data_IF_061419560754
#
_entry.id   IF_061419560754
#
_cell.length_a   1.000
_cell.length_b   1.000
_cell.length_c   1.000
_cell.angle_alpha   90.00
_cell.angle_beta   90.00
_cell.angle_gamma   90.00
#
_symmetry.space_group_name_H-M   'P 1'
#
loop_
_entity.id
_entity.type
_entity.pdbx_description
1 polymer ?
#
# COMPACT_ATOMS: atom_id res chain seq x y z
N UNK A 1 -22.95 53.29 35.07
CA UNK A 1 -23.23 52.25 35.60
C UNK A 1 -23.65 50.74 34.86
N UNK A 2 -22.64 49.71 34.77
CA UNK A 2 -21.49 49.45 34.29
C UNK A 2 -21.37 48.56 32.92
N UNK A 3 -19.64 48.41 32.82
CA UNK A 3 -19.49 47.91 32.03
C UNK A 3 -19.45 45.85 32.02
N UNK A 4 -19.02 45.27 30.72
CA UNK A 4 -17.99 44.30 30.75
C UNK A 4 -18.74 42.60 30.47
N UNK A 5 -18.23 41.77 29.93
CA UNK A 5 -17.30 41.31 29.42
C UNK A 5 -17.12 40.03 28.58
N UNK A 6 -16.65 39.64 27.27
CA UNK A 6 -15.77 38.47 26.78
C UNK A 6 -14.83 38.39 26.83
N UNK A 7 -13.92 37.68 26.18
CA UNK A 7 -14.33 36.17 26.89
C UNK A 7 -12.93 35.61 28.06
N UNK A 8 -11.59 35.31 27.30
CA UNK A 8 -11.59 34.05 26.27
C UNK A 8 -10.94 32.73 26.90
N UNK A 9 -10.57 31.50 26.41
CA UNK A 9 -10.16 30.86 26.04
C UNK A 9 -10.55 29.13 25.07
N UNK A 10 -9.99 28.63 24.31
CA UNK A 10 -10.32 27.84 23.26
C UNK A 10 -10.04 26.75 22.92
N UNK A 11 -10.36 25.45 21.72
CA UNK A 11 -9.68 24.69 21.26
C UNK A 11 -10.38 24.10 20.09
N UNK A 12 -9.52 24.67 18.78
CA UNK A 12 -10.18 24.41 17.58
C UNK A 12 -9.06 23.47 17.26
N UNK A 13 -9.81 22.44 16.54
CA UNK A 13 -9.00 21.51 16.21
C UNK A 13 -9.95 20.59 14.83
N UNK A 14 -10.79 21.05 14.40
CA UNK A 14 -11.78 20.36 13.25
C UNK A 14 -10.25 20.13 12.00
N UNK A 15 -9.77 18.93 11.77
CA UNK A 15 -9.01 18.99 10.19
C UNK A 15 -9.95 18.13 9.40
N UNK A 16 -10.13 19.17 7.85
CA UNK A 16 -10.88 18.87 6.64
C UNK A 16 -9.98 17.96 6.09
N UNK A 17 -10.49 16.64 5.65
CA UNK A 17 -10.12 15.62 4.39
C UNK A 17 -9.77 16.42 3.27
N UNK A 18 -8.15 16.13 3.10
CA UNK A 18 -7.88 17.05 1.81
C UNK A 18 -8.63 15.72 0.30
N UNK A 19 -9.47 16.61 -0.56
CA UNK A 19 -9.61 15.59 -1.82
C UNK A 19 -8.55 15.51 -2.47
N UNK A 20 -8.27 13.98 -2.74
CA UNK A 20 -7.72 13.32 -3.71
C UNK A 20 -7.72 13.31 -5.09
N UNK A 21 -7.01 13.88 -5.84
CA UNK A 21 -6.64 13.98 -7.33
C UNK A 21 -5.82 12.92 -7.80
N UNK A 22 -5.81 11.73 -8.82
CA UNK A 22 -5.11 11.16 -9.18
C UNK A 22 -4.63 11.12 -10.70
N UNK A 23 -3.31 11.65 -11.59
CA UNK A 23 -3.23 11.18 -12.69
C UNK A 23 -1.81 10.63 -12.90
N UNK A 24 -1.83 9.88 -13.86
CA UNK A 24 -0.95 9.45 -14.35
C UNK A 24 -0.70 9.09 -15.74
N UNK A 25 0.44 9.17 -16.10
CA UNK A 25 1.60 8.85 -17.50
C UNK A 25 2.45 8.99 -17.29
N UNK A 26 3.33 7.80 -17.55
CA UNK A 26 4.81 7.61 -17.94
C UNK A 26 5.36 7.42 -19.05
N UNK A 27 6.43 7.86 -19.53
CA UNK A 27 7.48 7.77 -20.49
C UNK A 27 8.87 7.69 -20.00
N UNK A 28 9.58 6.72 -21.07
CA UNK A 28 10.83 5.64 -20.98
C UNK A 28 11.98 6.27 -21.48
N UNK A 29 13.20 5.95 -20.96
CA UNK A 29 14.21 5.96 -22.14
C UNK A 29 16.08 6.19 -20.77
N UNK A 30 16.72 5.60 -20.89
CA UNK A 30 18.49 5.48 -21.27
C UNK A 30 19.10 4.42 -20.39
N UNK A 31 20.53 4.43 -20.48
CA UNK A 31 21.28 3.34 -19.83
C UNK A 31 22.69 3.98 -19.35
N UNK A 32 23.08 3.70 -18.61
CA UNK A 32 24.07 2.17 -18.49
C UNK A 32 24.86 1.53 -17.31
N UNK A 33 25.99 0.36 -17.16
CA UNK A 33 26.66 0.02 -16.88
C UNK A 33 27.64 0.75 -15.39
N UNK A 34 28.37 0.38 -14.50
CA UNK A 34 28.88 -0.99 -14.15
C UNK A 34 28.87 -1.38 -12.70
N UNK A 35 29.54 -2.63 -12.34
CA UNK A 35 29.17 -3.18 -11.09
C UNK A 35 30.59 -2.77 -10.02
N UNK A 36 30.71 -3.09 -9.09
CA UNK A 36 31.52 -3.43 -7.79
C UNK A 36 30.63 -4.00 -6.31
N UNK A 37 31.41 -5.50 -6.01
CA UNK A 37 30.73 -5.50 -5.07
C UNK A 37 31.15 -5.37 -3.65
N UNK A 38 30.36 -4.97 -2.66
CA UNK A 38 31.00 -4.68 -1.26
C UNK A 38 29.52 -4.25 0.23
N UNK A 39 29.90 -4.80 1.34
CA UNK A 39 28.56 -5.19 2.01
C UNK A 39 27.96 -4.11 2.52
N UNK A 40 26.85 -4.01 2.40
CA UNK A 40 25.81 -2.63 2.65
C UNK A 40 24.93 -2.54 4.02
N UNK A 41 25.18 -1.99 5.67
CA UNK A 41 24.34 -1.86 6.25
C UNK A 41 23.63 -0.19 5.88
N UNK A 42 22.67 -0.34 6.29
CA UNK A 42 21.68 1.49 6.80
C UNK A 42 21.59 2.10 5.57
N UNK A 43 20.68 2.47 5.34
CA UNK A 43 19.18 3.27 4.41
C UNK A 43 19.96 4.75 4.60
N UNK A 44 20.73 5.56 4.04
CA UNK A 44 21.36 7.12 3.86
C UNK A 44 20.70 8.05 3.20
N UNK A 45 20.96 8.77 4.13
CA UNK A 45 20.27 10.61 3.08
C UNK A 45 19.94 10.85 1.85
N UNK A 46 19.39 11.80 1.78
CA UNK A 46 19.19 12.25 0.59
C UNK A 46 20.04 13.13 -0.44
N UNK A 47 19.41 12.81 -1.81
CA UNK A 47 21.11 13.18 -2.50
C UNK A 47 20.44 14.81 -2.80
N UNK A 48 21.80 15.43 -2.84
CA UNK A 48 21.60 17.41 -3.29
C UNK A 48 21.65 16.97 -5.28
N UNK A 49 21.18 17.56 -5.76
CA UNK A 49 21.43 18.06 -7.13
C UNK A 49 20.96 16.50 -8.28
N UNK A 50 19.96 16.10 -8.30
CA UNK A 50 19.71 15.47 -9.41
C UNK A 50 18.08 15.35 -9.38
N UNK A 51 17.59 16.11 -10.93
CA UNK A 51 15.80 16.62 -10.77
C UNK A 51 14.99 15.77 -10.88
N UNK A 52 14.64 15.02 -10.09
CA UNK A 52 13.68 13.75 -10.20
C UNK A 52 12.37 14.94 -10.55
N UNK A 53 11.61 14.10 -11.62
CA UNK A 53 10.61 14.54 -12.41
C UNK A 53 9.26 14.60 -11.28
N UNK A 54 8.74 15.77 -10.65
CA UNK A 54 8.00 15.56 -9.52
C UNK A 54 6.82 15.01 -9.20
N UNK A 55 6.62 14.11 -10.17
CA UNK A 55 5.14 12.89 -10.34
C UNK A 55 5.30 12.01 -9.83
N UNK A 56 6.09 10.94 -10.48
CA UNK A 56 6.46 9.47 -10.56
C UNK A 56 7.34 9.16 -9.03
N UNK A 57 6.19 8.07 -8.20
CA UNK A 57 6.82 7.62 -6.79
C UNK A 57 6.82 5.92 -6.74
N UNK A 58 6.83 5.29 -7.99
CA UNK A 58 7.08 4.20 -7.66
C UNK A 58 6.56 3.58 -9.29
N UNK A 59 7.13 1.96 -9.12
CA UNK A 59 6.96 0.96 -10.20
C UNK A 59 5.68 0.24 -9.85
N UNK A 60 5.16 -0.26 -11.12
CA UNK A 60 3.69 -1.40 -11.07
C UNK A 60 4.27 -2.46 -11.78
N UNK A 61 4.07 -3.88 -11.43
CA UNK A 61 3.94 -4.90 -11.73
C UNK A 61 3.26 -5.36 -11.82
N UNK A 62 2.50 -6.36 -12.78
CA UNK A 62 1.04 -7.32 -12.39
C UNK A 62 1.94 -8.51 -13.52
N UNK A 63 2.16 -9.35 -12.09
CA UNK A 63 2.33 -11.25 -12.43
C UNK A 63 1.22 -11.86 -12.14
N UNK A 64 0.27 -11.58 -12.01
CA UNK A 64 -1.23 -12.33 -11.89
C UNK A 64 -0.92 -13.86 -12.91
N UNK A 65 -1.94 -14.41 -12.50
CA UNK A 65 -2.22 -16.27 -13.95
C UNK A 65 -2.77 -15.25 -15.16
N UNK A 66 -3.36 -14.45 -15.13
CA UNK A 66 -4.32 -13.69 -16.34
C UNK A 66 -3.06 -12.66 -17.15
N UNK A 67 -2.19 -12.08 -16.12
CA UNK A 67 -1.02 -11.33 -16.93
C UNK A 67 -0.45 -12.47 -17.92
N UNK A 68 -0.16 -13.16 -18.04
CA UNK A 68 0.55 -14.44 -18.48
C UNK A 68 2.10 -14.06 -18.49
N UNK A 69 2.26 -13.69 -17.63
CA UNK A 69 4.02 -13.19 -17.59
C UNK A 69 5.03 -13.98 -16.95
N UNK A 70 6.30 -14.68 -18.05
CA UNK A 70 7.03 -15.16 -17.12
C UNK A 70 7.58 -14.59 -15.71
N UNK A 71 7.28 -15.22 -14.44
CA UNK A 71 8.28 -15.03 -13.62
C UNK A 71 9.76 -14.64 -13.52
N UNK A 72 10.19 -15.08 -14.71
CA UNK A 72 11.30 -15.27 -14.94
C UNK A 72 12.35 -14.14 -15.71
N UNK A 73 11.73 -13.66 -16.39
CA UNK A 73 11.67 -12.93 -17.70
C UNK A 73 12.96 -12.31 -17.01
N UNK A 74 14.02 -11.70 -17.80
CA UNK A 74 15.25 -10.55 -17.39
C UNK A 74 14.90 -9.17 -17.90
N UNK A 75 13.83 -8.94 -18.47
CA UNK A 75 13.22 -7.75 -18.41
C UNK A 75 12.60 -7.02 -16.95
N UNK A 76 12.10 -8.66 -16.05
CA UNK A 76 11.84 -7.96 -14.53
C UNK A 76 12.73 -7.56 -14.03
N UNK A 77 13.95 -8.37 -13.77
CA UNK A 77 14.51 -8.37 -12.87
C UNK A 77 15.87 -6.99 -13.62
N UNK A 78 16.02 -6.94 -14.77
CA UNK A 78 16.45 -5.20 -14.99
C UNK A 78 15.68 -4.21 -14.66
N UNK A 79 14.09 -3.99 -14.26
CA UNK A 79 13.18 -3.37 -13.59
C UNK A 79 13.59 -3.38 -12.35
N UNK A 80 13.34 -4.31 -11.83
CA UNK A 80 14.09 -4.38 -10.37
C UNK A 80 15.13 -3.76 -10.10
N UNK A 81 16.34 -4.18 -10.69
CA UNK A 81 17.76 -3.50 -10.38
C UNK A 81 17.57 -2.11 -10.75
N UNK A 82 16.73 -1.35 -11.63
CA UNK A 82 16.34 -0.21 -12.04
C UNK A 82 15.63 0.80 -10.73
N UNK A 83 14.69 0.12 -10.08
CA UNK A 83 13.43 0.60 -9.23
C UNK A 83 15.11 0.54 -7.80
N UNK A 84 15.67 -0.35 -7.75
CA UNK A 84 17.21 0.22 -6.78
C UNK A 84 17.72 0.81 -6.65
N UNK A 85 18.23 1.42 -8.15
CA UNK A 85 19.02 2.57 -8.07
C UNK A 85 18.66 3.88 -7.78
N UNK A 86 17.33 3.62 -8.58
CA UNK A 86 16.30 5.13 -8.46
C UNK A 86 15.61 5.42 -6.82
N UNK A 87 15.68 4.26 -5.98
CA UNK A 87 14.59 4.69 -5.00
C UNK A 87 13.37 4.02 -4.60
N UNK A 88 13.25 3.33 -6.63
CA UNK A 88 11.97 3.59 -6.44
C UNK A 88 11.15 2.25 -6.03
N UNK A 89 10.06 2.27 -4.76
CA UNK A 89 9.18 1.24 -4.64
C UNK A 89 8.43 0.52 -5.67
N UNK A 90 8.32 -0.73 -5.80
CA UNK A 90 7.82 -1.64 -6.52
C UNK A 90 6.58 -2.30 -6.29
N UNK A 91 5.24 -1.62 -6.33
CA UNK A 91 4.09 -2.44 -6.70
C UNK A 91 4.00 -3.95 -7.26
N UNK A 92 3.20 -4.48 -6.91
CA UNK A 92 3.28 -5.91 -7.52
C UNK A 92 2.17 -6.58 -7.34
N UNK A 93 1.39 -6.96 -7.89
CA UNK A 93 -0.02 -7.01 -8.46
C UNK A 93 0.36 -8.78 -8.76
N UNK A 94 -0.05 -9.88 -7.68
CA UNK A 94 0.55 -11.18 -7.63
C UNK A 94 -0.73 -12.27 -6.75
N UNK A 95 -1.59 -12.07 -6.87
CA UNK A 95 -2.91 -12.56 -6.78
C UNK A 95 -3.00 -13.71 -7.48
N UNK A 96 -3.23 -15.13 -6.89
CA UNK A 96 -4.24 -16.10 -7.45
C UNK A 96 -2.32 -16.64 -8.24
N UNK A 97 -1.52 -16.33 -7.91
CA UNK A 97 -0.23 -16.47 -8.17
C UNK A 97 1.06 -16.19 -7.21
N UNK A 98 0.66 -15.89 -5.95
CA UNK A 98 1.62 -15.59 -4.45
C UNK A 98 2.59 -15.85 -4.39
N UNK A 99 2.88 -17.87 -4.95
CA UNK A 99 4.16 -18.67 -4.77
C UNK A 99 4.87 -17.49 -6.00
N UNK A 100 4.80 -17.27 -7.09
CA UNK A 100 5.80 -16.66 -7.91
C UNK A 100 5.86 -14.81 -7.46
N UNK A 101 4.77 -14.09 -7.02
CA UNK A 101 5.20 -13.41 -6.01
C UNK A 101 6.45 -13.49 -4.91
N UNK A 102 6.13 -14.36 -4.41
CA UNK A 102 7.03 -14.76 -3.20
C UNK A 102 8.51 -15.02 -4.12
N UNK A 103 8.35 -15.62 -4.97
CA UNK A 103 10.04 -16.24 -5.33
C UNK A 103 10.55 -14.33 -5.99
N UNK A 104 10.02 -13.97 -6.27
CA UNK A 104 10.52 -12.61 -7.15
C UNK A 104 10.84 -11.72 -5.49
N UNK A 105 9.87 -11.63 -4.75
CA UNK A 105 10.53 -11.17 -3.71
C UNK A 105 11.98 -11.64 -2.55
N UNK A 106 11.92 -12.71 -2.51
CA UNK A 106 12.78 -13.39 -2.14
C UNK A 106 14.56 -13.27 -3.26
N UNK A 107 14.22 -13.37 -4.25
CA UNK A 107 15.22 -12.94 -5.05
C UNK A 107 15.71 -11.86 -5.56
N UNK A 108 15.18 -10.57 -4.96
CA UNK A 108 15.31 -9.47 -4.88
C UNK A 108 15.46 -8.58 -3.68
N UNK A 109 15.94 -8.80 -2.89
CA UNK A 109 16.29 -8.62 -1.69
C UNK A 109 16.56 -7.01 -1.39
N UNK A 110 16.99 -6.52 -1.80
CA UNK A 110 17.46 -5.37 -2.16
C UNK A 110 16.22 -4.11 -2.53
N UNK A 111 15.01 -4.50 -2.96
CA UNK A 111 14.00 -4.01 -3.75
C UNK A 111 12.86 -4.24 -2.52
N UNK A 112 12.66 -2.76 -1.98
CA UNK A 112 11.13 -2.75 -1.39
C UNK A 112 9.92 -2.96 -2.57
N UNK A 113 9.25 -4.07 -2.17
CA UNK A 113 7.91 -4.74 -2.83
C UNK A 113 6.74 -4.08 -2.12
N UNK A 114 5.66 -3.44 -2.96
CA UNK A 114 4.20 -3.38 -2.35
C UNK A 114 3.59 -4.69 -2.87
N UNK A 115 2.83 -5.18 -1.50
CA UNK A 115 2.15 -6.38 -2.33
C UNK A 115 0.81 -5.64 -2.57
N UNK A 116 0.19 -5.86 -3.44
CA UNK A 116 -1.17 -5.05 -3.93
C UNK A 116 -2.45 -5.99 -3.69
N UNK A 117 -3.06 -5.22 -3.00
CA UNK A 117 -4.75 -5.48 -2.64
C UNK A 117 -4.57 -6.89 -1.77
N UNK A 118 -4.19 -6.55 -0.73
CA UNK A 118 -3.64 -7.96 0.35
C UNK A 118 -3.31 -9.13 -0.39
N UNK A 119 -2.37 -8.90 -1.55
CA UNK A 119 -2.12 -10.28 -2.43
C UNK A 119 -3.58 -11.39 -2.37
N UNK A 120 -5.24 -10.56 -2.10
CA UNK A 120 -6.17 -11.61 -2.42
C UNK A 120 -7.10 -11.35 -3.43
N UNK A 121 -7.31 -12.06 -4.58
CA UNK A 121 -7.66 -12.09 -5.20
C UNK A 121 -9.33 -11.75 -5.01
N UNK A 122 -9.86 -9.80 -5.31
CA UNK A 122 -11.31 -9.60 -4.91
C UNK A 122 -12.09 -9.47 -6.14
N UNK A 123 -13.22 -9.60 -5.81
CA UNK A 123 -14.48 -9.76 -6.54
C UNK A 123 -14.45 -8.00 -7.16
N UNK A 124 -15.27 -8.13 -8.49
CA UNK A 124 -16.02 -6.77 -8.79
C UNK A 124 -16.93 -6.81 -8.88
N UNK A 125 -17.66 -7.53 -8.73
CA UNK A 125 -19.25 -7.42 -8.77
C UNK A 125 -20.11 -8.71 -6.94
N UNK A 126 -20.88 -8.21 -6.32
CA UNK A 126 -21.68 -8.88 -5.69
C UNK A 126 -21.64 -10.65 -6.42
N UNK A 127 -22.01 -11.62 -4.79
CA UNK A 127 -21.45 -12.04 -3.86
C UNK A 127 -19.62 -11.84 -3.97
N UNK A 128 -19.18 -11.52 -2.37
CA UNK A 128 -17.76 -12.46 -2.41
C UNK A 128 -18.15 -13.82 -2.85
N UNK A 129 -17.26 -14.44 -2.96
CA UNK A 129 -16.55 -15.48 -3.61
C UNK A 129 -16.76 -16.33 -1.64
N UNK A 130 -17.14 -17.77 -2.20
CA UNK A 130 -17.46 -18.84 -0.70
C UNK A 130 -16.29 -18.56 0.08
N UNK A 131 -14.91 -18.95 -0.17
CA UNK A 131 -13.74 -18.68 0.79
C UNK A 131 -12.56 -17.34 0.14
N UNK A 132 -13.41 -16.20 0.70
CA UNK A 132 -13.05 -14.69 -0.03
C UNK A 132 -11.28 -14.33 0.78
N UNK A 133 -10.72 -15.29 1.94
CA UNK A 133 -9.55 -15.37 2.72
C UNK A 133 -8.52 -16.30 2.45
N UNK A 134 -8.79 -17.50 1.20
CA UNK A 134 -8.58 -18.74 0.82
C UNK A 134 -6.99 -18.81 0.89
N UNK A 135 -6.72 -17.54 0.24
CA UNK A 135 -4.58 -17.25 0.04
C UNK A 135 -4.36 -16.26 1.68
N UNK A 136 -5.18 -16.08 2.30
CA UNK A 136 -4.76 -15.59 3.93
C UNK A 136 -3.52 -16.74 3.94
N UNK A 137 -3.11 -17.55 4.49
CA UNK A 137 -1.94 -18.44 5.26
C UNK A 137 -0.62 -18.00 4.17
N UNK A 138 -0.99 -17.63 3.07
CA UNK A 138 0.45 -17.25 2.18
C UNK A 138 0.83 -15.54 2.05
N UNK A 139 -0.37 -15.21 2.49
CA UNK A 139 -0.03 -13.64 2.58
C UNK A 139 0.54 -13.69 4.18
N UNK A 140 0.34 -14.26 5.17
CA UNK A 140 1.05 -14.20 6.42
C UNK A 140 2.10 -14.83 6.34
N UNK A 141 2.83 -15.90 5.57
CA UNK A 141 3.98 -16.43 5.26
C UNK A 141 4.79 -15.30 4.64
N UNK A 142 4.24 -14.36 3.58
CA UNK A 142 5.01 -13.70 2.97
C UNK A 142 5.71 -12.15 3.74
N UNK A 143 4.55 -12.09 4.74
CA UNK A 143 4.81 -11.02 5.73
C UNK A 143 6.09 -10.91 6.58
N UNK A 144 7.22 -12.19 6.55
CA UNK A 144 8.13 -12.67 6.62
C UNK A 144 9.44 -12.18 6.26
N UNK A 145 9.16 -11.81 5.16
CA UNK A 145 10.05 -10.97 4.40
C UNK A 145 10.17 -9.55 4.71
N UNK A 146 11.55 -8.92 5.10
CA UNK A 146 11.36 -7.62 5.48
C UNK A 146 11.50 -6.67 4.26
N UNK A 147 11.82 -6.74 3.05
CA UNK A 147 11.68 -6.14 2.04
C UNK A 147 10.42 -5.91 1.57
N UNK A 148 9.13 -6.36 1.60
CA UNK A 148 8.23 -6.37 1.25
C UNK A 148 7.08 -5.37 2.45
N UNK A 149 6.09 -4.78 2.04
CA UNK A 149 5.03 -3.81 2.55
C UNK A 149 3.58 -4.82 1.93
N UNK A 150 2.50 -4.75 2.53
CA UNK A 150 1.31 -4.89 1.98
C UNK A 150 0.18 -3.29 1.88
N UNK A 151 -0.89 -3.68 0.71
CA UNK A 151 -1.36 -2.82 0.68
C UNK A 151 -3.28 -3.66 0.68
N UNK A 152 -3.43 -2.75 2.40
CA UNK A 152 -4.68 -3.26 2.55
C UNK A 152 -6.05 -2.22 1.54
N UNK A 153 -5.73 -3.04 0.57
CA UNK A 153 -7.14 -1.92 0.09
C UNK A 153 -8.09 -3.05 -0.64
N UNK A 154 -9.53 -2.63 -0.99
CA UNK A 154 -10.65 -2.92 -0.81
C UNK A 154 -11.16 -3.93 -0.45
N UNK A 155 -10.52 -4.40 0.96
CA UNK A 155 -10.87 -5.47 1.80
C UNK A 155 -12.46 -5.76 1.95
N UNK A 156 -13.69 -4.61 2.05
CA UNK A 156 -14.74 -4.60 2.38
C UNK A 156 -15.29 -5.49 0.58
N UNK A 157 -15.23 -5.67 -0.29
CA UNK A 157 -15.11 -6.24 -1.32
C UNK A 157 -15.15 -7.98 -0.78
N UNK A 158 -14.26 -8.44 -0.02
CA UNK A 158 -14.18 -9.63 0.58
C UNK A 158 -15.33 -9.95 1.58
N UNK A 159 -16.29 -8.83 2.18
CA UNK A 159 -17.11 -9.18 2.86
C UNK A 159 -18.05 -9.77 2.68
N UNK A 160 -18.56 -10.81 3.55
CA UNK A 160 -20.08 -11.97 3.13
C UNK A 160 -20.90 -10.81 4.24
N UNK A 161 -20.96 -10.19 4.58
CA UNK A 161 -21.54 -9.81 5.81
C UNK A 161 -22.27 -7.97 5.24
N UNK A 162 -23.27 -7.67 5.56
CA UNK A 162 -23.76 -6.09 5.48
C UNK A 162 -22.58 -5.39 6.08
N UNK A 163 -22.63 -4.23 5.40
CA UNK A 163 -21.95 -3.01 6.14
C UNK A 163 -22.39 -2.77 7.57
N UNK A 164 -21.55 -2.81 8.59
CA UNK A 164 -20.18 -2.05 8.00
C UNK A 164 -19.58 -3.01 7.88
N UNK A 165 -19.20 -4.40 7.54
CA UNK A 165 -18.12 -5.88 7.01
C UNK A 165 -17.86 -6.02 8.30
N UNK A 166 -18.15 -6.38 9.44
CA UNK A 166 -17.48 -7.03 10.61
C UNK A 166 -16.80 -8.40 10.29
N UNK A 167 -17.25 -8.57 9.54
CA UNK A 167 -16.30 -10.46 9.01
C UNK A 167 -14.86 -10.00 8.66
N UNK A 168 -14.67 -8.86 7.98
CA UNK A 168 -13.36 -8.39 7.68
C UNK A 168 -12.20 -8.41 8.75
N UNK A 169 -12.95 -8.38 9.40
CA UNK A 169 -11.62 -7.54 10.74
C UNK A 169 -10.44 -8.94 11.71
N UNK A 170 -11.74 -9.80 11.72
CA UNK A 170 -10.58 -11.34 12.29
C UNK A 170 -9.44 -11.59 11.43
N UNK A 171 -9.36 -11.94 10.01
CA UNK A 171 -8.78 -11.83 8.94
C UNK A 171 -7.34 -10.56 8.91
N UNK A 172 -8.15 -9.16 9.23
CA UNK A 172 -6.97 -8.02 8.88
C UNK A 172 -6.27 -7.90 10.20
N UNK A 173 -7.14 -8.32 11.47
CA UNK A 173 -6.09 -8.99 12.45
C UNK A 173 -4.67 -9.37 12.64
N UNK A 174 -5.30 -10.63 11.57
CA UNK A 174 -3.83 -11.45 11.66
C UNK A 174 -3.11 -10.74 10.36
N UNK A 175 -3.29 -10.21 9.35
CA UNK A 175 -2.62 -9.66 8.68
C UNK A 175 -1.63 -8.05 9.23
N UNK A 176 -2.44 -7.52 10.20
CA UNK A 176 -1.68 -6.42 11.28
C UNK A 176 -0.53 -6.99 12.02
N UNK A 177 -0.98 -8.08 13.08
CA UNK A 177 0.23 -9.12 13.36
C UNK A 177 1.03 -9.80 13.02
N UNK A 178 1.10 -9.76 11.89
CA UNK A 178 2.03 -10.70 10.56
C UNK A 178 2.78 -9.48 10.08
N UNK A 179 2.53 -8.74 9.66
CA UNK A 179 3.23 -7.66 8.69
C UNK A 179 3.53 -6.31 9.71
N UNK A 180 2.69 -5.69 11.05
CA UNK A 180 3.07 -4.77 11.35
C UNK A 180 2.74 -3.69 11.04
N UNK A 181 1.68 -2.68 11.33
CA UNK A 181 1.27 -1.07 11.12
C UNK A 181 2.10 -0.94 10.17
N UNK A 182 3.72 -0.24 10.42
CA UNK A 182 4.47 0.38 9.49
C UNK A 182 4.65 -0.05 8.14
N UNK A 183 3.64 -1.52 8.07
CA UNK A 183 4.52 -2.12 6.70
C UNK A 183 2.74 -2.65 5.89
N UNK A 184 1.41 -1.84 6.35
CA UNK A 184 0.29 -2.38 6.55
C UNK A 184 -0.01 -1.01 6.08
N UNK A 185 -0.46 -0.44 4.56
CA UNK A 185 -0.59 0.59 3.84
C UNK A 185 -2.26 0.86 3.48
N UNK A 186 -2.88 1.38 4.25
CA UNK A 186 -4.73 1.43 3.59
C UNK A 186 -4.59 1.78 2.19
N UNK A 187 -6.08 1.52 1.34
CA UNK A 187 -6.55 2.63 0.27
C UNK A 187 -7.70 1.87 -0.06
N UNK A 188 -8.67 3.09 -0.60
CA UNK A 188 -10.21 2.23 -0.97
C UNK A 188 -10.05 1.20 -2.52
N UNK A 189 -9.47 1.18 -3.38
CA UNK A 189 -9.13 0.85 -4.53
C UNK A 189 -10.89 1.11 -5.36
N UNK A 190 -11.15 2.40 -4.58
CA UNK A 190 -12.29 2.36 -5.48
C UNK A 190 -12.87 2.38 -7.27
N UNK A 191 -11.44 2.78 -7.93
CA UNK A 191 -11.63 2.44 -9.77
C UNK A 191 -12.60 0.82 -9.51
N UNK A 192 -12.30 0.02 -9.14
CA UNK A 192 -12.36 -1.56 -8.90
C UNK A 192 -13.15 -1.84 -8.06
N UNK A 193 -13.77 -1.44 -6.58
CA UNK A 193 -14.80 -1.59 -5.91
C UNK A 193 -16.12 -0.58 -5.81
N UNK A 194 -15.72 0.26 -7.02
CA UNK A 194 -17.38 0.89 -6.85
C UNK A 194 -18.33 0.25 -7.40
N UNK A 195 -18.33 -1.13 -7.82
CA UNK A 195 -19.96 -1.45 -8.07
C UNK A 195 -19.91 -2.72 -7.43
N UNK A 196 -19.23 -2.63 -6.30
CA UNK A 196 -19.87 -3.62 -4.96
C UNK A 196 -19.46 -2.71 -3.29
N UNK A 197 -18.89 -2.04 -3.08
CA UNK A 197 -19.17 -0.68 -2.27
C UNK A 197 -19.50 0.36 -2.78
N UNK A 198 -19.87 1.60 -2.30
CA UNK A 198 -19.60 2.99 -2.33
C UNK A 198 -18.46 3.68 -1.62
N UNK A 199 -18.14 4.57 -1.96
CA UNK A 199 -16.45 5.65 -1.44
C UNK A 199 -16.47 5.72 0.52
N UNK A 200 -17.75 5.81 0.93
CA UNK A 200 -18.10 5.66 2.67
C UNK A 200 -18.13 4.69 2.74
N UNK A 201 -18.28 3.64 2.14
CA UNK A 201 -18.84 2.67 2.87
C UNK A 201 -16.71 1.58 2.71
N UNK A 202 -16.32 1.99 1.77
CA UNK A 202 -14.97 1.76 2.24
C UNK A 202 -13.84 2.50 2.76
N UNK A 203 -14.02 3.25 3.53
CA UNK A 203 -13.54 4.48 4.26
C UNK A 203 -13.52 4.23 5.72
N UNK A 204 -14.83 4.40 6.38
CA UNK A 204 -15.82 4.49 7.67
C UNK A 204 -15.41 3.20 8.32
N UNK A 205 -15.45 2.10 7.99
CA UNK A 205 -15.03 1.21 8.90
C UNK A 205 -13.58 1.20 9.29
N UNK A 206 -12.74 1.65 8.73
CA UNK A 206 -11.51 2.00 8.83
C UNK A 206 -11.29 3.02 9.56
N UNK A 207 -12.34 4.28 9.53
CA UNK A 207 -11.87 5.12 10.73
C UNK A 207 -12.79 5.29 11.36
N UNK A 208 -14.22 4.16 11.80
CA UNK A 208 -14.65 4.20 12.82
C UNK A 208 -14.62 2.63 14.14
N UNK A 209 -13.79 1.86 13.42
CA UNK A 209 -13.59 1.02 14.27
C UNK A 209 -12.79 0.94 15.42
N UNK A 210 -13.32 0.63 16.64
CA UNK A 210 -12.81 0.28 18.03
C UNK A 210 -11.69 -0.57 17.95
N UNK A 211 -11.55 -1.83 16.88
CA UNK A 211 -10.46 -2.56 16.97
C UNK A 211 -9.34 -1.81 16.23
N UNK A 212 -9.27 -0.72 16.46
CA UNK A 212 -7.96 0.19 15.88
C UNK A 212 -7.88 1.44 17.09
N UNK A 213 -6.56 1.33 17.84
CA UNK A 213 -6.03 2.62 18.49
C UNK A 213 -5.62 3.69 17.64
N UNK A 214 -6.24 4.78 18.13
CA UNK A 214 -5.47 6.22 17.07
C UNK A 214 -4.04 6.38 16.61
N UNK A 215 -3.06 6.01 17.01
CA UNK A 215 -1.88 5.44 16.53
C UNK A 215 -1.76 4.45 15.55
N UNK A 216 -2.27 3.50 15.55
CA UNK A 216 -2.83 2.25 14.39
C UNK A 216 -3.37 2.76 13.20
N UNK A 217 -4.49 3.49 13.68
CA UNK A 217 -5.21 4.23 12.46
C UNK A 217 -4.44 5.20 11.94
N UNK A 218 -3.85 6.04 12.53
CA UNK A 218 -3.16 6.70 11.60
C UNK A 218 -1.75 6.55 10.74
N UNK A 219 -1.59 4.93 11.22
CA UNK A 219 -0.33 4.34 10.45
C UNK A 219 -0.87 4.40 9.34
N UNK A 220 -1.97 3.42 9.90
CA UNK A 220 -2.57 2.56 8.40
C UNK A 220 -3.12 3.60 7.57
N UNK A 221 -3.74 4.35 7.90
CA UNK A 221 -4.37 5.23 7.08
C UNK A 221 -3.58 6.34 6.29
N UNK A 222 -2.48 6.53 6.40
CA UNK A 222 -1.23 7.46 6.01
C UNK A 222 0.11 7.41 6.43
N UNK A 223 -0.13 6.94 7.30
CA UNK A 223 1.68 6.83 8.22
C UNK A 223 2.79 5.91 7.28
N UNK A 224 2.03 4.95 7.18
CA UNK A 224 3.11 3.65 6.60
C UNK A 224 2.92 3.96 4.73
N UNK A 225 1.62 4.50 4.33
CA UNK A 225 1.96 4.79 2.78
C UNK A 225 2.86 5.99 2.86
N UNK A 226 3.45 6.83 3.67
CA UNK A 226 3.83 8.24 3.26
C UNK A 226 5.68 7.53 3.61
N UNK A 227 5.90 6.31 4.69
CA UNK A 227 7.46 5.64 4.76
C UNK A 227 7.57 5.08 3.85
N UNK A 228 6.54 4.42 3.00
CA UNK A 228 6.90 3.26 1.75
C UNK A 228 7.47 4.13 0.87
N UNK A 229 6.92 5.39 0.15
CA UNK A 229 6.74 5.83 -0.68
C UNK A 229 8.33 7.30 -0.76
N UNK A 230 8.24 7.08 0.43
CA UNK A 230 9.18 8.31 1.08
C UNK A 230 8.80 10.07 1.11
N UNK A 231 6.88 9.56 0.68
CA UNK A 231 6.16 10.67 0.51
C UNK A 231 5.91 11.66 1.71
N UNK A 232 6.09 12.84 1.88
CA UNK A 232 5.60 14.15 2.62
C UNK A 232 4.97 14.89 1.60
N UNK A 233 3.76 14.64 1.90
CA UNK A 233 3.07 16.18 1.19
C UNK A 233 3.23 17.23 2.43
N UNK A 234 3.28 18.40 1.67
CA UNK A 234 3.23 19.71 2.25
C UNK A 234 1.79 19.99 3.12
N UNK A 235 1.52 20.78 4.08
CA UNK A 235 0.48 20.78 4.50
C UNK A 235 0.47 22.05 3.94
N UNK A 236 -0.48 22.46 2.88
CA UNK A 236 -1.08 23.70 2.22
C UNK A 236 -1.69 24.64 3.63
#
# INVERSE_FOLDING_TARGET
>A
MGRSSSPPFPCTATTPAMPWRCNGHTLAGSQSSSLSTRTIPRWPMSSPTGRKRRETVGIRIMLTKEANRDPNDPGIDRILRAAVRHEFPVNILCWGNLDAGTALVDRHPDTRFIIDHLGIIQPRTPPAPPQPWADLPKVLELARRPNAVIKVSGACTLSREPYPFPDIWDPLARVFDAWGFDRCLWGTDWTRAFAVVNYEQAVEPFLKTDRLSNSERAMLMGGACAKAYGWSPKKG
#
